data_IF_155894530870
#
_entry.id   IF_155894530870
#
_cell.length_a   1.000
_cell.length_b   1.000
_cell.length_c   1.000
_cell.angle_alpha   90.00
_cell.angle_beta   90.00
_cell.angle_gamma   90.00
#
_symmetry.space_group_name_H-M   'P 1'
#
loop_
_entity.id
_entity.type
_entity.pdbx_description
1 polymer ?
#
# COMPACT_ATOMS: atom_id res chain seq x y z
N UNK A 1 -9.23 12.96 -22.17
CA UNK A 1 -9.36 11.46 -21.09
C UNK A 1 -10.04 10.26 -22.04
N UNK A 2 -9.60 9.38 -21.65
CA UNK A 2 -9.81 8.21 -22.05
C UNK A 2 -11.56 7.58 -21.73
N UNK A 3 -12.56 6.98 -22.21
CA UNK A 3 -13.86 7.15 -22.05
C UNK A 3 -14.09 5.98 -21.04
N UNK A 4 -12.98 5.15 -20.68
CA UNK A 4 -13.09 4.01 -19.99
C UNK A 4 -12.70 4.69 -18.57
N UNK A 5 -11.62 5.47 -18.62
CA UNK A 5 -11.52 6.32 -17.63
C UNK A 5 -12.58 6.88 -16.52
N UNK A 6 -13.80 7.06 -17.95
CA UNK A 6 -14.89 8.36 -17.39
C UNK A 6 -15.52 7.17 -16.70
N UNK A 7 -15.66 5.68 -16.93
CA UNK A 7 -16.69 4.82 -16.70
C UNK A 7 -16.17 4.06 -14.78
N UNK A 8 -15.15 4.47 -14.72
CA UNK A 8 -14.19 4.34 -13.25
C UNK A 8 -13.99 5.41 -12.10
N UNK A 9 -14.68 6.86 -12.55
CA UNK A 9 -14.34 7.82 -11.79
C UNK A 9 -14.79 7.88 -10.42
N UNK A 10 -15.96 7.24 -10.59
CA UNK A 10 -16.84 7.31 -9.16
C UNK A 10 -16.14 6.39 -8.12
N UNK A 11 -15.48 5.34 -8.68
CA UNK A 11 -15.05 4.52 -8.33
C UNK A 11 -13.84 5.17 -7.67
N UNK A 12 -12.87 5.59 -7.91
CA UNK A 12 -11.79 5.91 -8.21
C UNK A 12 -11.95 7.45 -6.91
N UNK A 13 -12.74 8.20 -7.22
CA UNK A 13 -13.32 9.27 -6.58
C UNK A 13 -12.89 9.03 -5.31
N UNK A 14 -14.42 7.85 -4.77
CA UNK A 14 -14.07 7.34 -3.72
C UNK A 14 -13.33 6.36 -2.58
N UNK A 15 -12.30 5.75 -3.92
CA UNK A 15 -11.29 5.19 -3.15
C UNK A 15 -10.08 5.89 -2.52
N UNK A 16 -9.86 7.16 -3.36
CA UNK A 16 -8.66 8.13 -2.67
C UNK A 16 -9.46 8.64 -1.62
N UNK A 17 -10.93 9.06 -1.82
CA UNK A 17 -11.27 10.12 -0.42
C UNK A 17 -11.40 8.78 0.95
N UNK A 18 -11.40 7.48 0.92
CA UNK A 18 -11.52 6.39 1.77
C UNK A 18 -9.80 6.00 2.19
N UNK A 19 -8.98 6.49 1.46
CA UNK A 19 -7.49 6.00 1.27
C UNK A 19 -7.07 7.68 2.43
N UNK A 20 -7.55 8.58 1.55
CA UNK A 20 -7.40 10.29 2.61
C UNK A 20 -7.60 9.77 3.97
N UNK A 21 -9.19 9.55 4.09
CA UNK A 21 -9.24 9.79 5.54
C UNK A 21 -8.69 8.32 6.37
N UNK A 22 -8.55 7.19 6.10
CA UNK A 22 -7.51 6.62 6.57
C UNK A 22 -6.31 6.49 6.81
N UNK A 23 -5.33 7.63 6.14
CA UNK A 23 -4.33 8.58 6.26
C UNK A 23 -4.41 9.49 7.54
N UNK A 24 -5.56 9.92 7.20
CA UNK A 24 -5.75 10.92 8.34
C UNK A 24 -5.91 10.03 9.72
N UNK A 25 -6.95 9.45 9.91
CA UNK A 25 -7.31 8.46 11.14
C UNK A 25 -5.88 7.71 12.20
N UNK A 26 -4.81 7.20 10.81
CA UNK A 26 -3.40 6.85 10.94
C UNK A 26 -2.39 7.74 12.13
N UNK A 27 -2.41 9.25 11.40
CA UNK A 27 -1.74 10.38 11.97
C UNK A 27 -2.43 10.32 13.52
N UNK A 28 -3.97 10.77 13.56
CA UNK A 28 -4.34 11.01 14.92
C UNK A 28 -3.78 9.49 15.57
N UNK A 29 -4.19 8.14 15.20
CA UNK A 29 -3.95 7.21 16.28
C UNK A 29 -2.41 7.39 16.86
N UNK A 30 -1.32 7.62 15.91
CA UNK A 30 0.03 7.47 15.92
C UNK A 30 0.50 9.01 16.96
N UNK A 31 -0.43 10.07 16.68
CA UNK A 31 -0.36 11.14 17.71
C UNK A 31 -0.49 11.14 19.34
N UNK A 32 -1.75 10.24 19.43
CA UNK A 32 -1.62 10.14 21.09
C UNK A 32 -0.52 8.74 21.11
N UNK A 33 -0.07 7.94 20.86
CA UNK A 33 0.71 6.80 20.79
C UNK A 33 2.59 7.59 20.70
N UNK A 34 2.47 8.57 20.56
CA UNK A 34 3.67 9.31 20.20
C UNK A 34 4.83 8.93 21.15
N UNK A 35 4.19 9.00 22.40
CA UNK A 35 5.78 8.57 23.17
C UNK A 35 5.77 6.75 23.50
N UNK A 36 4.90 5.95 23.06
CA UNK A 36 5.54 4.42 22.68
C UNK A 36 6.02 4.38 21.34
N UNK A 37 5.31 5.35 20.50
CA UNK A 37 6.30 5.40 19.50
C UNK A 37 7.50 6.04 19.20
N UNK A 38 7.86 6.41 20.29
CA UNK A 38 9.53 7.21 20.18
C UNK A 38 10.36 6.56 20.95
N UNK A 39 10.07 5.45 21.59
CA UNK A 39 10.82 4.68 22.24
C UNK A 39 11.56 3.75 21.08
N UNK A 40 12.79 3.68 21.92
CA UNK A 40 13.63 2.83 20.45
C UNK A 40 13.23 1.58 20.77
N UNK A 41 13.07 0.83 21.97
CA UNK A 41 12.48 -0.72 22.21
C UNK A 41 11.22 -0.84 21.50
N UNK A 42 10.51 0.14 20.72
CA UNK A 42 9.17 -0.31 19.75
C UNK A 42 9.52 0.34 18.69
N UNK A 43 10.90 0.12 17.96
CA UNK A 43 11.13 0.38 16.65
C UNK A 43 10.32 -0.37 15.85
N UNK A 44 9.71 -1.55 15.94
CA UNK A 44 9.14 -2.40 14.99
C UNK A 44 7.59 -1.66 14.58
N UNK A 45 6.99 -1.23 15.84
CA UNK A 45 5.80 -0.76 16.15
C UNK A 45 5.49 0.38 15.39
N UNK A 46 6.92 1.10 14.65
CA UNK A 46 7.01 2.17 14.26
C UNK A 46 7.69 2.44 12.70
N UNK A 47 7.97 0.75 12.56
CA UNK A 47 8.10 0.80 11.29
C UNK A 47 6.95 -0.19 10.21
N UNK A 48 6.39 -0.93 11.26
CA UNK A 48 4.84 -1.21 10.50
C UNK A 48 4.36 -0.23 10.56
N UNK A 49 3.84 1.07 11.14
CA UNK A 49 3.33 1.89 10.93
C UNK A 49 3.57 2.67 9.89
N UNK A 50 4.74 2.71 9.68
CA UNK A 50 5.37 3.65 8.27
C UNK A 50 4.86 2.98 7.01
N UNK A 51 4.94 1.44 7.07
CA UNK A 51 4.60 0.56 6.27
C UNK A 51 3.26 0.75 5.55
N UNK A 52 2.41 1.04 6.79
CA UNK A 52 1.05 1.20 6.46
C UNK A 52 0.81 2.38 5.68
N UNK A 53 1.35 3.62 6.48
CA UNK A 53 1.16 4.91 5.71
C UNK A 53 1.48 5.04 4.21
N UNK A 54 2.76 4.05 3.98
CA UNK A 54 2.97 4.09 2.73
C UNK A 54 1.79 3.41 1.70
N UNK A 55 1.49 2.06 1.94
CA UNK A 55 0.33 1.39 1.59
C UNK A 55 -0.85 2.30 1.13
N UNK A 56 -1.86 2.82 1.88
CA UNK A 56 -2.61 3.93 2.12
C UNK A 56 -1.83 5.01 1.20
N UNK A 57 -0.95 5.71 1.05
CA UNK A 57 -0.42 6.70 0.08
C UNK A 57 -0.38 6.02 -1.74
N UNK A 58 -0.01 4.41 -1.58
CA UNK A 58 0.05 4.21 -2.69
C UNK A 58 -1.12 3.80 -3.25
N UNK A 59 -2.44 3.55 -2.21
CA UNK A 59 -3.81 3.18 -2.73
C UNK A 59 -4.04 4.60 -3.23
N UNK A 60 -4.14 5.57 -2.74
CA UNK A 60 -4.70 6.68 -2.69
C UNK A 60 -3.76 7.15 -4.01
N UNK A 61 -2.58 7.38 -4.15
CA UNK A 61 -1.98 7.88 -5.67
C UNK A 61 -2.30 6.71 -6.76
N UNK A 62 -2.75 5.38 -6.36
CA UNK A 62 -3.54 4.47 -7.74
C UNK A 62 -4.57 4.80 -7.69
N UNK A 63 -5.76 5.51 -7.07
CA UNK A 63 -6.71 6.18 -7.01
C UNK A 63 -6.89 7.46 -7.88
N UNK A 64 -5.67 8.32 -7.59
CA UNK A 64 -5.55 10.25 -8.02
C UNK A 64 -5.26 10.04 -9.66
N UNK A 65 -4.45 8.67 -9.68
CA UNK A 65 -3.57 9.31 -11.03
C UNK A 65 -4.60 8.97 -12.34
N UNK A 66 -5.79 8.24 -12.24
CA UNK A 66 -6.73 7.81 -13.12
C UNK A 66 -7.77 9.46 -13.68
N UNK A 67 -7.42 10.04 -12.45
CA UNK A 67 -8.30 11.25 -12.15
C UNK A 67 -8.17 12.40 -12.83
N UNK A 68 -6.36 12.17 -13.10
CA UNK A 68 -6.18 13.34 -13.64
C UNK A 68 -6.37 13.20 -15.58
N UNK A 69 -6.97 14.31 -16.42
CA UNK A 69 -7.62 14.20 -17.75
C UNK A 69 -6.36 13.70 -18.68
N UNK A 70 -6.29 12.39 -18.93
CA UNK A 70 -5.12 11.69 -19.48
C UNK A 70 -5.80 10.36 -20.49
N UNK A 71 -4.39 9.67 -21.25
CA UNK A 71 -4.80 9.02 -22.24
C UNK A 71 -4.30 7.50 -21.55
N UNK A 72 -5.41 6.63 -21.69
CA UNK A 72 -4.33 5.28 -21.03
C UNK A 72 -2.99 4.87 -21.20
N UNK A 73 -2.84 5.44 -22.18
CA UNK A 73 -0.68 5.19 -22.80
C UNK A 73 -0.48 5.77 -21.16
N UNK A 74 -0.47 7.14 -21.16
CA UNK A 74 0.13 7.97 -19.89
C UNK A 74 -0.13 7.23 -18.70
N UNK A 75 -1.46 6.79 -18.67
CA UNK A 75 -1.66 5.88 -17.20
C UNK A 75 -0.42 5.49 -16.82
N UNK A 76 -0.56 4.49 -18.24
CA UNK A 76 0.20 3.47 -17.93
C UNK A 76 1.72 3.25 -18.07
N UNK A 77 2.08 4.36 -18.37
CA UNK A 77 3.69 5.33 -18.11
C UNK A 77 3.79 5.49 -16.40
N UNK A 78 3.01 6.44 -15.63
CA UNK A 78 2.63 6.72 -14.66
C UNK A 78 2.64 5.33 -13.46
N UNK A 79 1.80 4.00 -14.02
CA UNK A 79 1.82 3.25 -13.14
C UNK A 79 2.99 2.87 -13.30
N UNK A 80 3.97 2.15 -14.12
CA UNK A 80 5.23 1.26 -14.45
C UNK A 80 6.46 2.33 -13.64
N UNK A 81 6.41 3.96 -13.77
CA UNK A 81 7.42 4.71 -12.82
C UNK A 81 7.50 4.75 -11.80
N UNK A 82 5.78 4.35 -10.79
CA UNK A 82 5.72 3.91 -9.64
C UNK A 82 5.96 2.74 -9.02
N UNK A 83 5.40 2.03 -10.60
CA UNK A 83 6.02 0.35 -9.76
C UNK A 83 7.67 0.34 -10.15
N UNK A 84 8.55 0.89 -10.80
CA UNK A 84 9.96 0.67 -10.72
C UNK A 84 10.37 1.52 -9.09
N UNK A 85 9.64 2.94 -9.17
CA UNK A 85 10.19 3.39 -7.95
C UNK A 85 9.99 2.26 -6.22
N UNK A 86 8.78 1.60 -6.63
CA UNK A 86 7.89 0.88 -5.47
C UNK A 86 9.54 -0.29 -5.30
N UNK A 87 9.42 -0.75 -6.35
CA UNK A 87 10.44 -2.10 -6.68
C UNK A 87 11.81 -1.50 -6.30
N UNK A 88 12.16 -0.35 -6.60
CA UNK A 88 13.65 0.10 -5.97
C UNK A 88 13.91 0.54 -4.75
N UNK A 89 12.92 0.63 -4.10
CA UNK A 89 13.03 1.24 -2.85
C UNK A 89 13.06 -0.02 -1.82
N UNK A 90 12.09 -0.92 -2.54
CA UNK A 90 11.57 -2.22 -1.78
C UNK A 90 12.88 -3.54 -1.59
N UNK A 91 13.50 -3.38 -3.25
CA UNK A 91 14.48 -3.91 -3.11
C UNK A 91 15.88 -3.64 -2.38
N UNK A 92 15.75 -2.19 -2.06
CA UNK A 92 17.15 -1.64 -1.10
C UNK A 92 16.78 -2.35 0.14
N UNK A 93 15.18 -2.42 0.84
CA UNK A 93 14.88 -2.98 2.02
C UNK A 93 15.25 -4.10 2.30
N UNK A 94 14.78 -5.39 0.88
CA UNK A 94 14.78 -6.72 1.02
C UNK A 94 15.88 -7.28 1.82
N UNK A 95 16.95 -6.43 1.72
CA UNK A 95 18.54 -7.71 2.57
C UNK A 95 17.98 -7.55 4.11
N UNK A 96 17.30 -6.89 4.41
CA UNK A 96 16.69 -6.53 6.48
C UNK A 96 16.34 -7.38 6.54
N UNK A 97 14.92 -7.77 5.34
CA UNK A 97 14.15 -8.48 6.04
C UNK A 97 14.33 -10.21 6.21
N UNK A 98 15.84 -10.41 4.94
CA UNK A 98 16.30 -11.74 4.67
C UNK A 98 17.37 -11.88 6.31
N UNK A 99 17.87 -10.83 6.80
CA UNK A 99 18.88 -10.78 7.89
C UNK A 99 17.83 -11.30 9.43
N UNK A 100 16.71 -11.07 9.51
CA UNK A 100 16.11 -10.87 10.81
C UNK A 100 15.51 -12.16 10.61
N UNK A 101 16.55 -13.35 10.77
CA UNK A 101 15.74 -14.71 10.50
C UNK A 101 15.65 -15.64 11.88
N UNK A 102 14.88 -14.98 12.50
CA UNK A 102 14.51 -15.60 13.66
C UNK A 102 13.32 -16.22 14.14
N UNK A 103 12.30 -15.40 13.85
CA UNK A 103 10.72 -15.17 14.30
C UNK A 103 9.61 -15.70 13.31
N UNK A 104 10.15 -15.32 12.33
CA UNK A 104 8.49 -16.52 11.16
C UNK A 104 8.63 -17.40 10.39
N UNK A 105 8.40 -18.48 10.34
CA UNK A 105 7.99 -19.70 9.82
C UNK A 105 8.33 -19.78 8.28
N UNK A 106 9.07 -20.81 7.82
CA UNK A 106 9.10 -21.00 6.35
C UNK A 106 8.05 -20.77 5.91
N UNK A 107 6.92 -21.21 6.01
CA UNK A 107 5.74 -21.18 5.02
C UNK A 107 4.73 -20.20 4.82
N UNK A 108 5.14 -19.26 5.72
CA UNK A 108 4.74 -17.78 5.81
C UNK A 108 5.62 -16.74 4.56
N UNK A 109 6.33 -16.55 4.74
CA UNK A 109 7.83 -16.50 4.00
C UNK A 109 7.67 -16.82 2.70
N UNK A 110 7.65 -18.47 2.27
CA UNK A 110 7.20 -18.21 0.93
C UNK A 110 5.87 -17.63 0.40
N UNK A 111 4.95 -17.61 0.74
CA UNK A 111 3.55 -17.16 1.23
C UNK A 111 3.18 -15.63 0.52
N UNK A 112 4.42 -14.95 1.68
CA UNK A 112 4.98 -13.47 1.52
C UNK A 112 6.09 -12.83 0.24
N UNK A 113 6.54 -14.21 -0.24
CA UNK A 113 7.01 -13.86 -1.29
C UNK A 113 6.69 -13.90 -2.42
N UNK A 114 5.52 -15.38 -2.23
CA UNK A 114 4.76 -15.39 -3.68
C UNK A 114 3.71 -13.83 -3.72
N UNK A 115 3.51 -13.39 -2.74
CA UNK A 115 2.39 -12.43 -2.68
C UNK A 115 2.57 -11.16 -3.64
N UNK A 116 4.20 -10.81 -3.18
CA UNK A 116 5.27 -9.50 -3.13
C UNK A 116 5.53 -9.90 -4.81
N UNK A 117 5.92 -11.18 -5.58
CA UNK A 117 5.71 -11.43 -7.21
C UNK A 117 4.78 -11.08 -7.68
N UNK A 118 4.03 -12.20 -7.37
CA UNK A 118 2.64 -11.86 -7.75
C UNK A 118 1.92 -10.41 -8.27
N UNK A 119 2.10 -9.74 -7.37
CA UNK A 119 1.65 -8.03 -7.20
C UNK A 119 2.48 -7.63 -8.01
N UNK A 120 3.92 -7.96 -8.25
CA UNK A 120 4.63 -7.49 -8.77
C UNK A 120 4.10 -7.62 -10.39
N UNK A 121 4.13 -8.97 -10.73
CA UNK A 121 3.82 -9.42 -12.03
C UNK A 121 2.03 -8.93 -12.27
N UNK A 122 1.19 -8.83 -11.69
CA UNK A 122 -0.10 -8.25 -11.84
C UNK A 122 0.00 -6.45 -12.24
N UNK A 123 1.08 -5.94 -11.61
CA UNK A 123 1.30 -4.31 -11.80
C UNK A 123 2.19 -4.35 -13.11
N UNK A 124 2.82 -5.09 -13.11
CA UNK A 124 3.51 -4.91 -14.85
C UNK A 124 3.08 -5.57 -16.08
N UNK A 125 2.41 -6.35 -15.56
CA UNK A 125 1.56 -6.79 -16.86
C UNK A 125 0.04 -5.66 -16.87
N UNK A 126 -0.44 -5.15 -15.50
CA UNK A 126 -1.34 -4.18 -16.06
C UNK A 126 -0.79 -3.04 -16.70
N UNK A 127 0.13 -2.53 -16.41
CA UNK A 127 0.96 -1.09 -16.99
C UNK A 127 1.25 -1.38 -18.71
N UNK A 128 1.87 -2.84 -18.91
CA UNK A 128 2.38 -2.86 -20.35
C UNK A 128 0.83 -2.91 -21.02
N UNK A 129 0.08 -3.56 -20.54
CA UNK A 129 -0.87 -3.65 -21.44
C UNK A 129 -2.27 -2.11 -21.45
N UNK A 130 -1.80 -1.27 -20.04
CA UNK A 130 -2.43 -0.28 -20.47
C UNK A 130 -1.77 0.49 -21.74
N UNK A 131 -0.60 0.46 -21.60
CA UNK A 131 0.60 0.93 -22.54
C UNK A 131 0.13 0.51 -24.17
N UNK A 132 -0.59 -0.69 -24.51
CA UNK A 132 -1.20 -1.13 -25.51
C UNK A 132 -2.70 -0.67 -25.66
N UNK A 133 -2.92 0.01 -24.90
CA UNK A 133 -4.39 0.92 -24.76
C UNK A 133 -5.39 0.32 -24.47
N UNK A 134 -5.31 -1.00 -23.93
CA UNK A 134 -6.15 -1.59 -23.55
C UNK A 134 -6.76 -1.68 -22.15
N UNK A 135 -7.97 -1.41 -21.82
CA UNK A 135 -9.03 -1.06 -20.55
C UNK A 135 -8.88 -2.07 -19.80
N UNK A 136 -8.73 -3.46 -19.69
CA UNK A 136 -8.76 -4.46 -18.70
C UNK A 136 -7.99 -4.19 -17.31
N UNK A 137 -6.99 -3.40 -17.81
CA UNK A 137 -5.96 -3.12 -16.80
C UNK A 137 -6.81 -2.43 -15.59
N UNK A 138 -7.83 -1.55 -16.17
CA UNK A 138 -8.42 -0.30 -14.85
C UNK A 138 -9.26 -1.31 -14.35
N UNK A 139 -9.48 -2.77 -13.89
CA UNK A 139 -9.98 -4.03 -13.40
C UNK A 139 -9.30 -4.02 -12.59
N UNK A 140 -7.80 -4.67 -12.79
CA UNK A 140 -7.11 -5.09 -11.93
C UNK A 140 -6.30 -3.80 -10.91
N UNK A 141 -6.14 -2.61 -11.66
CA UNK A 141 -6.11 -1.26 -10.67
C UNK A 141 -7.00 -1.06 -10.12
N UNK A 142 -8.11 -1.50 -9.61
CA UNK A 142 -9.07 -1.11 -8.85
C UNK A 142 -9.15 -2.25 -8.07
N UNK A 143 -9.05 -3.79 -8.21
CA UNK A 143 -9.06 -4.54 -7.27
C UNK A 143 -7.80 -4.72 -6.45
N UNK A 144 -6.76 -4.06 -7.01
CA UNK A 144 -5.19 -3.89 -6.34
C UNK A 144 -5.32 -2.55 -5.36
N UNK A 145 -6.40 -1.80 -5.51
CA UNK A 145 -6.51 -0.74 -4.38
C UNK A 145 -7.63 -0.83 -3.14
N UNK A 146 -8.64 -2.10 -3.90
CA UNK A 146 -9.61 -2.55 -2.86
C UNK A 146 -8.72 -3.47 -2.16
N UNK A 147 -7.90 -4.22 -2.23
CA UNK A 147 -7.04 -5.12 -1.19
C UNK A 147 -6.30 -4.58 -0.80
N UNK A 148 -5.35 -3.45 -1.39
CA UNK A 148 -4.39 -2.58 -0.19
C UNK A 148 -5.20 -1.82 0.95
N UNK A 149 -6.40 -0.98 0.50
CA UNK A 149 -7.17 -0.66 1.52
C UNK A 149 -7.43 -1.37 2.81
N UNK A 150 -8.28 -2.86 2.35
CA UNK A 150 -8.84 -4.02 3.24
C UNK A 150 -7.73 -4.54 4.31
N UNK A 151 -6.22 -4.67 2.76
CA UNK A 151 -5.11 -5.34 3.88
C UNK A 151 -4.18 -4.62 4.71
N UNK A 152 -4.57 -3.39 4.66
CA UNK A 152 -3.70 -2.38 5.36
C UNK A 152 -4.41 -1.59 6.68
N UNK A 153 -6.29 -1.93 6.49
CA UNK A 153 -6.95 -1.79 7.44
C UNK A 153 -6.87 -3.06 8.38
N UNK A 154 -6.79 -4.17 7.73
CA UNK A 154 -6.80 -5.19 8.45
C UNK A 154 -4.63 -5.45 9.62
N UNK A 155 -4.64 -5.10 8.77
CA UNK A 155 -2.31 -4.56 9.59
C UNK A 155 -2.57 -3.48 10.60
N UNK A 156 -3.43 -2.48 10.66
CA UNK A 156 -4.10 -0.97 11.20
C UNK A 156 -4.54 -1.71 12.23
N UNK A 157 -5.65 -2.56 12.67
CA UNK A 157 -6.43 -2.91 14.10
C UNK A 157 -4.83 -3.98 14.36
N UNK A 158 -4.33 -4.47 13.81
CA UNK A 158 -3.16 -5.41 14.50
C UNK A 158 -1.96 -4.51 15.39
N UNK A 159 -1.75 -3.63 14.60
CA UNK A 159 -0.74 -2.47 15.38
C UNK A 159 -1.69 -1.89 16.68
N UNK A 160 -2.95 -1.17 16.19
CA UNK A 160 -3.27 -0.87 17.39
C UNK A 160 -3.45 -2.08 18.91
N UNK A 161 -4.01 -3.33 18.61
CA UNK A 161 -4.24 -4.04 19.37
C UNK A 161 -2.58 -4.26 20.17
N UNK A 162 -1.73 -4.35 19.78
CA UNK A 162 0.00 -4.36 19.88
C UNK A 162 0.13 -3.37 20.69
N UNK A 163 -0.25 -2.21 20.42
CA UNK A 163 0.38 -0.84 21.33
C UNK A 163 -0.55 -0.85 22.35
N UNK A 164 -1.78 -1.74 22.31
CA UNK A 164 -2.23 -1.12 23.34
C UNK A 164 -2.12 -2.17 24.48
N UNK A 165 -1.57 -3.23 24.38
CA UNK A 165 -0.76 -4.76 24.92
C UNK A 165 0.38 -3.98 25.55
N UNK A 166 0.95 -2.93 25.13
CA UNK A 166 2.33 -2.80 25.01
C UNK A 166 2.58 -1.33 25.87
N UNK A 167 1.53 -0.47 25.91
CA UNK A 167 1.16 0.87 26.91
C UNK A 167 1.15 0.23 28.22
N UNK A 168 2.08 0.85 29.31
CA UNK A 168 2.14 0.23 30.57
C UNK A 168 0.54 1.09 31.35
N UNK A 169 0.11 0.32 32.26
CA UNK A 169 -0.96 0.59 32.85
C UNK A 169 -1.02 2.20 33.42
N UNK A 170 -2.38 2.66 33.19
CA UNK A 170 -2.31 4.43 33.50
C UNK A 170 -2.88 3.78 35.02
N UNK A 171 -1.45 4.61 35.64
CA UNK A 171 -1.79 4.65 36.90
C UNK A 171 -2.99 5.60 37.44
#
# INVERSE_FOLDING_TARGET
MAPEILEWRDFFVTTATVAGALIGLLFVAVSVHLRLLSDEHYADLRQDARAILLEYVVAMGLSLFPLIPQSLVALGQEILIVFVFILATSARSAPQLFRSSGIYGRRNRWFRAALFVTGCAVTLAGGLALLGGQAWPLQLLAGTVLVLIVVSVFRTWDIVFRAARLAPPSG
#
